data_IF_547405565163
#
_entry.id   IF_547405565163
#
_cell.length_a   1.000
_cell.length_b   1.000
_cell.length_c   1.000
_cell.angle_alpha   90.00
_cell.angle_beta   90.00
_cell.angle_gamma   90.00
#
_symmetry.space_group_name_H-M   'P 1'
#
loop_
_entity.id
_entity.type
_entity.pdbx_description
1 polymer ?
#
# COMPACT_ATOMS: atom_id res chain seq x y z
N UNK A 1 7.78 -4.47 -3.06
CA UNK A 1 6.64 -5.41 -2.71
C UNK A 1 6.46 -6.55 -3.93
N UNK A 2 5.40 -7.34 -3.23
CA UNK A 2 5.59 -8.71 -4.07
C UNK A 2 4.29 -8.65 -3.97
N UNK A 3 3.63 -9.00 -5.66
CA UNK A 3 2.40 -8.81 -5.65
C UNK A 3 1.87 -10.54 -6.48
N UNK A 4 1.64 -10.97 -5.13
CA UNK A 4 1.36 -12.34 -5.45
C UNK A 4 0.16 -12.46 -7.04
N UNK A 5 -0.82 -12.03 -6.75
CA UNK A 5 -1.70 -11.51 -7.89
C UNK A 5 -1.11 -11.10 -9.21
N UNK A 6 -0.18 -10.79 -9.59
CA UNK A 6 0.45 -9.95 -10.56
C UNK A 6 2.06 -11.06 -10.89
N UNK A 7 2.00 -11.55 -9.89
CA UNK A 7 3.16 -12.61 -9.52
C UNK A 7 4.68 -12.31 -10.29
N UNK A 8 4.71 -10.58 -9.88
CA UNK A 8 5.92 -9.90 -10.24
C UNK A 8 6.42 -8.96 -8.87
N UNK A 9 7.19 -8.77 -9.03
CA UNK A 9 7.38 -7.86 -7.95
C UNK A 9 7.52 -6.72 -7.99
N UNK A 10 7.34 -5.44 -7.73
CA UNK A 10 7.38 -3.82 -8.23
C UNK A 10 7.92 -3.18 -6.75
N UNK A 11 8.29 -1.75 -7.75
CA UNK A 11 9.18 -0.80 -6.68
C UNK A 11 8.38 0.49 -6.42
N UNK A 12 8.18 0.94 -5.46
CA UNK A 12 7.35 1.80 -5.55
C UNK A 12 7.94 3.46 -4.60
N UNK A 13 7.83 4.65 -5.36
CA UNK A 13 8.80 5.59 -4.73
C UNK A 13 7.51 6.64 -4.85
N UNK A 14 7.57 7.18 -3.43
CA UNK A 14 6.60 7.91 -2.83
C UNK A 14 6.89 9.16 -2.28
N UNK A 15 6.64 10.79 -2.76
CA UNK A 15 7.38 11.23 -2.74
C UNK A 15 6.35 12.53 -2.31
N UNK A 16 6.58 12.94 -0.83
CA UNK A 16 5.21 13.52 0.36
C UNK A 16 5.81 15.29 -0.28
N UNK A 17 4.45 16.23 -0.94
CA UNK A 17 4.88 17.55 -0.85
C UNK A 17 4.09 17.73 0.29
N UNK A 18 4.36 19.44 0.53
CA UNK A 18 4.16 19.90 1.75
C UNK A 18 2.82 20.09 2.75
N UNK A 19 1.70 19.57 1.63
CA UNK A 19 0.28 19.12 2.37
C UNK A 19 0.18 18.33 3.28
N UNK A 20 1.11 17.23 2.99
CA UNK A 20 1.32 15.73 3.99
C UNK A 20 2.01 16.13 5.18
N UNK A 21 3.03 16.99 4.69
CA UNK A 21 4.18 17.55 6.04
C UNK A 21 3.42 18.18 7.20
N UNK A 22 2.69 19.36 6.46
CA UNK A 22 1.33 20.42 7.13
C UNK A 22 0.81 19.26 8.07
N UNK A 23 0.03 18.52 7.41
CA UNK A 23 -0.93 16.92 8.39
C UNK A 23 0.00 16.18 9.60
N UNK A 24 1.50 16.46 8.96
CA UNK A 24 1.80 15.84 10.28
C UNK A 24 2.64 16.56 11.07
N UNK A 25 2.70 17.66 11.07
CA UNK A 25 3.56 18.74 12.06
C UNK A 25 2.30 19.43 12.53
N UNK A 26 0.52 19.54 12.30
CA UNK A 26 0.19 20.30 13.02
C UNK A 26 -0.76 19.52 13.62
N UNK A 27 -1.20 20.09 15.12
CA UNK A 27 -2.04 19.50 16.10
C UNK A 27 -3.57 19.10 15.61
N UNK A 28 -4.08 17.95 15.66
CA UNK A 28 -5.17 17.70 15.87
C UNK A 28 -5.88 17.29 17.64
N UNK A 29 -7.29 17.06 17.20
CA UNK A 29 -8.05 17.17 18.62
C UNK A 29 -7.81 15.34 18.79
N UNK A 30 -7.23 15.00 20.32
CA UNK A 30 -7.13 13.07 19.58
C UNK A 30 -8.57 13.22 20.46
N UNK A 31 -9.79 12.19 20.08
CA UNK A 31 -11.02 11.55 20.61
C UNK A 31 -10.82 10.66 22.01
N UNK A 32 -9.89 9.84 22.14
CA UNK A 32 -8.83 9.08 22.78
C UNK A 32 -8.58 9.79 24.04
N UNK A 33 -7.92 11.27 23.80
CA UNK A 33 -7.37 11.88 24.98
C UNK A 33 -7.28 13.46 24.80
N UNK A 34 -8.39 13.93 25.04
CA UNK A 34 -9.20 14.98 25.21
C UNK A 34 -7.86 15.95 25.66
N UNK A 35 -7.59 17.57 25.25
CA UNK A 35 -6.92 17.87 25.52
C UNK A 35 -5.35 18.13 25.46
N UNK A 36 -4.73 16.86 24.73
CA UNK A 36 -3.18 17.00 24.61
C UNK A 36 -3.51 16.88 23.24
N UNK A 37 -1.98 17.10 22.61
CA UNK A 37 -1.92 17.25 20.83
C UNK A 37 -1.90 16.21 20.85
N UNK A 38 -2.24 15.88 19.70
CA UNK A 38 -2.45 14.46 18.92
C UNK A 38 -1.47 15.09 17.62
N UNK A 39 -0.62 14.34 16.79
CA UNK A 39 -0.05 14.39 15.60
C UNK A 39 -0.40 12.89 14.73
N UNK A 40 -0.93 13.17 13.65
CA UNK A 40 -1.16 11.87 12.70
C UNK A 40 0.31 11.23 12.15
N UNK A 41 1.24 10.49 13.20
CA UNK A 41 2.78 10.11 13.20
C UNK A 41 2.72 8.34 12.10
N UNK A 42 1.52 8.11 12.08
CA UNK A 42 1.55 6.63 11.58
C UNK A 42 0.71 6.34 10.06
N UNK A 43 0.90 6.20 8.82
CA UNK A 43 1.17 5.64 7.62
C UNK A 43 0.40 4.67 6.93
N UNK A 44 -0.56 4.36 6.52
CA UNK A 44 -1.24 3.32 5.79
C UNK A 44 -0.52 3.18 4.53
N UNK A 45 -0.24 2.29 3.72
CA UNK A 45 0.11 2.09 2.31
C UNK A 45 -0.50 1.00 1.88
N UNK A 46 -1.32 1.29 0.78
CA UNK A 46 -2.25 -0.34 0.35
C UNK A 46 -1.85 -0.40 -1.21
N UNK A 47 -1.52 -1.79 -1.22
CA UNK A 47 -0.90 -2.19 -2.27
C UNK A 47 -1.89 -3.37 -2.63
N UNK A 48 -1.94 -2.65 -4.53
CA UNK A 48 -2.81 -3.39 -5.11
C UNK A 48 -2.39 -3.53 -6.42
N UNK A 49 -2.87 -4.85 -6.44
CA UNK A 49 -2.67 -5.21 -8.26
C UNK A 49 -2.43 -4.56 -9.35
N UNK A 50 -1.25 -4.40 -10.17
CA UNK A 50 -1.34 -3.81 -11.33
C UNK A 50 -0.42 -2.47 -11.03
N UNK A 51 0.38 -2.71 -10.06
CA UNK A 51 1.29 -1.77 -9.33
C UNK A 51 0.38 -0.37 -8.64
N UNK A 52 -0.66 -0.88 -8.13
CA UNK A 52 -1.59 0.45 -7.59
C UNK A 52 -1.29 0.74 -5.89
N UNK A 53 -0.65 2.13 -6.38
CA UNK A 53 -0.50 2.29 -4.26
C UNK A 53 -0.72 3.53 -4.16
N UNK A 54 -1.64 3.51 -2.96
CA UNK A 54 -2.90 4.63 -2.21
C UNK A 54 -1.92 4.42 -0.81
N UNK A 55 -2.08 6.05 -0.14
CA UNK A 55 -1.42 6.53 0.72
C UNK A 55 -2.56 6.98 1.96
N UNK A 56 -2.49 6.60 3.05
CA UNK A 56 -3.30 7.57 4.00
C UNK A 56 -2.20 7.80 5.56
N UNK A 57 -2.71 8.77 6.02
CA UNK A 57 -2.41 9.40 7.51
C UNK A 57 -3.41 8.91 8.14
N UNK A 58 -3.30 7.93 8.99
CA UNK A 58 -3.99 7.39 10.10
C UNK A 58 -4.50 8.56 10.82
N UNK A 59 -5.65 8.54 11.67
CA UNK A 59 -6.27 9.68 11.85
C UNK A 59 -6.61 8.88 13.29
N UNK A 60 -6.57 9.02 14.94
CA UNK A 60 -7.05 8.30 16.07
C UNK A 60 -8.62 8.41 15.77
N UNK A 61 -9.38 7.81 15.94
CA UNK A 61 -10.57 7.45 16.44
C UNK A 61 -11.28 7.78 15.46
N UNK A 62 -10.59 8.44 13.83
CA UNK A 62 -11.36 9.07 12.37
C UNK A 62 -11.41 8.25 11.65
N UNK A 63 -11.62 8.98 10.46
CA UNK A 63 -11.55 8.07 9.64
C UNK A 63 -10.29 8.51 9.35
N UNK A 64 -9.37 7.86 8.09
CA UNK A 64 -7.81 8.05 7.58
C UNK A 64 -7.86 9.10 6.72
N UNK A 65 -7.08 9.67 6.50
CA UNK A 65 -7.17 10.43 5.48
C UNK A 65 -6.22 10.37 4.43
N UNK A 66 -6.86 10.59 3.08
CA UNK A 66 -6.13 10.14 2.02
C UNK A 66 -5.23 10.99 1.95
N UNK A 67 -3.93 10.54 1.22
CA UNK A 67 -2.79 11.52 1.06
C UNK A 67 -2.83 11.39 -0.74
N UNK A 68 -2.42 12.66 -1.00
CA UNK A 68 -1.83 13.07 -2.37
C UNK A 68 -0.56 13.46 -2.54
N UNK A 69 0.57 12.35 -2.75
CA UNK A 69 1.61 12.23 -2.89
C UNK A 69 2.04 13.57 -3.87
N UNK A 70 3.11 14.01 -4.12
CA UNK A 70 3.68 15.29 -5.13
C UNK A 70 4.09 14.59 -6.08
N UNK A 71 5.10 13.29 -6.10
CA UNK A 71 4.74 12.52 -7.06
C UNK A 71 4.44 11.21 -6.47
N UNK A 72 4.52 9.85 -7.04
CA UNK A 72 4.23 8.45 -7.04
C UNK A 72 4.35 8.20 -8.80
N UNK A 73 5.21 6.97 -8.77
CA UNK A 73 5.49 6.17 -9.76
C UNK A 73 5.92 4.36 -8.56
N UNK A 74 5.03 3.50 -10.01
CA UNK A 74 5.50 2.37 -9.52
C UNK A 74 6.00 1.50 -10.78
N UNK A 75 7.25 0.69 -10.42
CA UNK A 75 8.06 0.25 -11.18
C UNK A 75 8.00 -1.29 -10.96
N UNK A 76 8.12 -1.60 -11.98
CA UNK A 76 8.90 -3.56 -12.38
C UNK A 76 9.78 -4.14 -13.15
N UNK A 77 10.14 -5.47 -12.77
CA UNK A 77 11.18 -5.85 -13.18
C UNK A 77 12.44 -4.85 -13.84
N UNK A 78 13.12 -4.68 -14.71
CA UNK A 78 14.05 -4.34 -15.19
C UNK A 78 13.97 -2.44 -15.16
N UNK A 79 13.09 -2.19 -15.13
CA UNK A 79 12.39 -0.64 -14.68
C UNK A 79 13.00 -0.11 -13.38
N UNK A 80 12.93 -1.51 -12.55
CA UNK A 80 13.72 -0.66 -11.09
C UNK A 80 14.72 -0.20 -11.18
N UNK A 81 14.61 0.75 -10.22
CA UNK A 81 15.84 1.69 -10.18
C UNK A 81 16.63 0.94 -8.76
N UNK A 82 16.23 1.01 -7.73
CA UNK A 82 17.02 0.58 -6.38
C UNK A 82 16.79 -0.98 -6.13
N UNK A 83 15.56 -1.48 -6.22
CA UNK A 83 15.57 -3.20 -6.03
C UNK A 83 15.35 -4.21 -6.56
N UNK A 84 16.10 -3.46 -8.46
CA UNK A 84 16.16 -4.46 -9.46
C UNK A 84 16.89 -5.60 -9.05
N UNK A 85 17.69 -5.34 -7.81
CA UNK A 85 18.82 -6.61 -7.90
C UNK A 85 18.40 -7.48 -6.51
N UNK A 86 17.13 -6.57 -5.66
CA UNK A 86 16.88 -7.57 -4.44
C UNK A 86 16.04 -8.59 -4.97
N UNK A 87 16.61 -10.26 -4.33
CA UNK A 87 15.72 -11.02 -4.54
C UNK A 87 14.50 -10.87 -4.07
N UNK A 88 13.39 -11.28 -4.93
CA UNK A 88 12.23 -11.28 -4.84
C UNK A 88 11.83 -12.18 -2.86
N UNK A 89 11.02 -12.09 -2.42
CA UNK A 89 11.07 -12.74 -0.89
C UNK A 89 10.27 -13.68 -1.33
N UNK A 90 9.17 -13.78 -2.19
CA UNK A 90 8.40 -14.52 -2.91
C UNK A 90 9.01 -15.37 -4.50
N UNK A 91 8.79 -16.80 -4.07
CA UNK A 91 8.92 -17.73 -5.11
C UNK A 91 7.40 -17.61 -6.28
N UNK A 92 7.52 -16.85 -7.20
CA UNK A 92 6.31 -17.11 -8.21
C UNK A 92 6.21 -18.03 -9.09
N UNK A 93 7.35 -18.95 -8.90
CA UNK A 93 6.84 -20.24 -9.35
C UNK A 93 6.15 -20.94 -8.88
N UNK A 94 6.12 -21.13 -7.36
CA UNK A 94 5.25 -21.72 -6.49
C UNK A 94 4.18 -21.55 -6.61
N UNK A 95 3.42 -20.29 -7.10
CA UNK A 95 2.34 -20.04 -7.10
C UNK A 95 1.35 -20.30 -8.24
N UNK A 96 1.76 -21.33 -8.43
CA UNK A 96 0.34 -22.07 -9.39
C UNK A 96 -0.41 -22.72 -8.44
N UNK A 97 -1.35 -21.35 -8.28
CA UNK A 97 -2.75 -21.18 -7.81
C UNK A 97 -2.61 -21.64 -6.53
N UNK A 98 -1.66 -22.31 -5.78
CA UNK A 98 -1.26 -22.74 -4.43
C UNK A 98 -0.68 -21.86 -3.68
N UNK A 99 -0.43 -20.99 -3.92
CA UNK A 99 0.64 -19.95 -2.93
C UNK A 99 -0.84 -19.65 -1.60
N UNK A 100 -2.15 -19.36 -2.11
CA UNK A 100 -2.92 -19.10 -1.41
C UNK A 100 -3.85 -20.19 -0.40
N UNK A 101 -3.91 -20.08 0.56
CA UNK A 101 -5.05 -21.24 1.47
C UNK A 101 -6.22 -21.34 0.53
N UNK A 102 -6.62 -22.79 0.44
CA UNK A 102 -7.72 -22.88 -0.21
C UNK A 102 -9.13 -22.34 0.07
N UNK A 103 -9.23 -22.20 1.59
CA UNK A 103 -9.93 -20.77 1.75
C UNK A 103 -9.96 -19.64 1.43
N UNK A 104 -8.60 -18.95 0.51
CA UNK A 104 -8.48 -17.54 0.05
C UNK A 104 -9.02 -17.71 -1.20
N UNK A 105 -8.55 -18.93 -2.11
CA UNK A 105 -9.00 -19.16 -3.32
C UNK A 105 -10.46 -19.44 -3.47
N UNK A 106 -10.88 -20.28 -2.45
CA UNK A 106 -12.72 -20.32 -2.94
C UNK A 106 -13.39 -18.90 -2.58
N UNK A 107 -12.93 -17.88 -1.74
CA UNK A 107 -13.08 -16.56 -0.89
C UNK A 107 -13.35 -15.85 -2.35
N UNK A 108 -11.88 -15.71 -3.28
CA UNK A 108 -11.88 -14.40 -4.27
C UNK A 108 -12.18 -15.23 -5.53
N UNK A 109 -12.67 -16.69 -5.81
CA UNK A 109 -13.31 -17.28 -7.04
C UNK A 109 -14.13 -16.42 -7.62
N UNK A 110 -14.95 -15.92 -8.27
CA UNK A 110 -15.49 -15.72 -9.43
C UNK A 110 -16.31 -14.10 -8.87
N UNK A 111 -15.20 -13.73 -8.06
CA UNK A 111 -15.00 -12.02 -7.43
C UNK A 111 -14.88 -11.28 -8.45
N UNK A 112 -15.29 -9.88 -8.95
CA UNK A 112 -15.06 -8.82 -9.94
C UNK A 112 -13.70 -7.93 -8.71
N UNK A 113 -13.48 -7.41 -8.58
CA UNK A 113 -12.37 -6.82 -8.18
C UNK A 113 -12.04 -6.15 -9.37
N UNK A 114 -12.01 -4.44 -8.56
CA UNK A 114 -11.44 -3.33 -9.61
C UNK A 114 -10.62 -3.79 -10.36
N UNK A 115 -9.26 -4.69 -9.92
CA UNK A 115 -8.42 -4.85 -10.49
C UNK A 115 -8.46 -6.79 -11.32
N UNK A 116 -9.73 -7.04 -12.25
CA UNK A 116 -9.74 -8.26 -12.26
C UNK A 116 -11.07 -8.67 -11.93
N UNK A 117 -11.21 -10.23 -12.34
CA UNK A 117 -11.92 -11.16 -12.54
C UNK A 117 -10.98 -12.13 -11.53
N UNK A 118 -11.39 -12.99 -10.37
CA UNK A 118 -10.37 -14.05 -9.60
C UNK A 118 -11.25 -15.28 -9.19
#
# INVERSE_FOLDING_TARGET
WDSVIDKKAYETEIWFGRETWQQMTTAFPDPYHPGKPYYRNRMAVGLAPGGTVRVWLEDNGNSSVLQHPARQFTLTGDDMLICKNVPNRIDFSYIEANGYDAFIRDFIKGKTYPYGNW
#
